data_IF_806823140014
#
_entry.id   IF_806823140014
#
_cell.length_a   1.000
_cell.length_b   1.000
_cell.length_c   1.000
_cell.angle_alpha   90.00
_cell.angle_beta   90.00
_cell.angle_gamma   90.00
#
_symmetry.space_group_name_H-M   'P 1'
#
loop_
_entity.id
_entity.type
_entity.pdbx_description
1 polymer ?
#
# COMPACT_ATOMS: atom_id res chain seq x y z
N UNK A 1 28.59 0.61 52.71
CA UNK A 1 29.08 1.83 52.87
C UNK A 1 28.33 3.47 51.72
N UNK A 2 27.11 3.62 51.39
CA UNK A 2 26.82 3.96 50.23
C UNK A 2 27.25 5.38 50.60
N UNK A 3 28.25 6.06 49.92
CA UNK A 3 28.87 7.47 49.86
C UNK A 3 27.64 8.03 49.11
N UNK A 4 26.92 8.72 50.02
CA UNK A 4 26.28 9.98 49.40
C UNK A 4 26.77 11.26 48.75
N UNK A 5 27.26 11.19 47.44
CA UNK A 5 27.83 12.62 47.07
C UNK A 5 26.88 13.78 47.64
N UNK A 6 27.90 14.71 48.13
CA UNK A 6 27.58 16.10 48.32
C UNK A 6 26.49 16.64 47.06
N UNK A 7 25.47 17.70 47.61
CA UNK A 7 24.86 17.92 45.93
C UNK A 7 25.63 19.30 45.35
N UNK A 8 26.57 19.48 45.84
CA UNK A 8 27.93 20.02 45.49
C UNK A 8 28.96 19.05 44.32
N UNK A 9 29.27 17.81 45.21
CA UNK A 9 29.56 17.14 44.18
C UNK A 9 28.98 16.23 42.83
N UNK A 10 27.75 16.41 42.70
CA UNK A 10 26.29 15.96 41.91
C UNK A 10 26.90 17.18 41.12
N UNK A 11 26.37 18.57 41.34
CA UNK A 11 26.32 19.65 40.45
C UNK A 11 27.68 19.60 39.87
N UNK A 12 28.85 18.98 40.05
CA UNK A 12 30.05 19.36 39.86
C UNK A 12 30.34 17.93 38.56
N UNK A 13 29.78 17.02 38.87
CA UNK A 13 29.60 15.73 38.28
C UNK A 13 28.54 15.96 36.42
N UNK A 14 27.58 16.82 36.88
CA UNK A 14 26.60 17.16 35.69
C UNK A 14 27.27 18.29 34.79
N UNK A 15 27.80 18.59 35.43
CA UNK A 15 28.60 19.81 34.25
C UNK A 15 29.37 19.73 33.89
N UNK A 16 30.15 18.26 34.18
CA UNK A 16 31.59 17.55 33.54
C UNK A 16 30.82 17.14 32.20
N UNK A 17 30.02 15.84 33.29
CA UNK A 17 28.90 14.96 31.92
C UNK A 17 28.78 16.00 31.09
N UNK A 18 27.90 17.32 31.36
CA UNK A 18 27.58 18.34 30.36
C UNK A 18 28.52 18.27 28.91
N UNK A 19 29.69 19.28 29.62
CA UNK A 19 30.81 19.97 28.92
C UNK A 19 31.06 18.91 28.10
N UNK A 20 31.40 17.98 28.14
CA UNK A 20 31.59 16.22 27.87
C UNK A 20 30.62 16.05 26.38
N UNK A 21 29.60 16.13 26.70
CA UNK A 21 28.86 15.25 25.89
C UNK A 21 27.13 15.98 25.59
N UNK A 22 27.94 17.31 25.60
CA UNK A 22 26.63 18.26 25.16
C UNK A 22 26.80 18.42 23.64
N UNK A 23 27.82 17.99 22.89
CA UNK A 23 27.77 17.74 21.33
C UNK A 23 27.18 17.26 20.65
N UNK A 24 27.24 15.68 21.78
CA UNK A 24 26.14 14.33 21.32
C UNK A 24 24.95 14.61 21.78
N UNK A 25 24.46 15.50 22.76
CA UNK A 25 23.16 15.75 22.57
C UNK A 25 22.71 16.73 21.83
N UNK A 26 23.40 17.65 21.17
CA UNK A 26 22.92 18.40 20.51
C UNK A 26 22.69 17.72 18.97
N UNK A 27 23.58 16.67 19.05
CA UNK A 27 23.49 15.93 17.50
C UNK A 27 22.74 15.27 17.39
N UNK A 28 22.22 14.21 19.16
CA UNK A 28 21.39 13.42 18.61
C UNK A 28 19.74 14.57 18.51
N UNK A 29 19.44 15.53 19.66
CA UNK A 29 18.43 16.06 19.40
C UNK A 29 18.06 16.78 17.78
N UNK A 30 19.21 17.37 16.89
CA UNK A 30 19.12 17.69 15.58
C UNK A 30 18.35 16.29 14.80
N UNK A 31 18.82 15.09 14.64
CA UNK A 31 18.77 14.08 14.07
C UNK A 31 17.32 13.38 14.36
N UNK A 32 16.57 13.91 15.93
CA UNK A 32 15.51 13.23 16.26
C UNK A 32 14.49 14.20 15.66
N UNK A 33 14.58 15.52 15.60
CA UNK A 33 13.90 16.89 14.99
C UNK A 33 13.98 16.63 13.23
N UNK A 34 14.94 16.18 12.90
CA UNK A 34 14.86 15.86 11.71
C UNK A 34 14.22 14.71 10.99
N UNK A 35 14.01 13.35 11.98
CA UNK A 35 13.42 12.12 11.29
C UNK A 35 12.21 12.16 11.79
N UNK A 36 11.21 13.44 13.10
CA UNK A 36 10.26 13.96 12.92
C UNK A 36 9.38 14.87 11.86
N UNK A 37 10.41 15.35 11.24
CA UNK A 37 10.31 16.35 10.30
C UNK A 37 10.07 15.47 9.22
N UNK A 38 10.97 14.59 8.43
CA UNK A 38 11.05 13.67 7.24
C UNK A 38 9.94 13.10 7.44
N UNK A 39 9.87 12.23 8.47
CA UNK A 39 8.24 11.15 8.62
C UNK A 39 6.71 12.54 8.72
N UNK A 40 6.82 13.16 9.45
CA UNK A 40 5.82 14.26 8.68
C UNK A 40 5.22 14.60 7.53
N UNK A 41 6.37 15.31 7.10
CA UNK A 41 6.94 15.52 5.42
C UNK A 41 6.26 14.34 4.24
N UNK A 42 6.49 13.02 5.12
CA UNK A 42 6.18 11.47 4.23
C UNK A 42 5.07 11.31 4.12
N UNK A 43 4.31 11.83 5.48
CA UNK A 43 2.54 11.46 5.93
C UNK A 43 1.97 12.29 5.08
N UNK A 44 2.48 13.47 5.02
CA UNK A 44 1.53 14.44 4.09
C UNK A 44 1.60 14.40 2.70
N UNK A 45 2.49 14.13 2.33
CA UNK A 45 3.11 14.02 0.86
C UNK A 45 1.40 12.29 0.85
N UNK A 46 1.99 11.81 1.49
CA UNK A 46 0.90 10.19 1.21
C UNK A 46 -0.68 10.73 1.37
N UNK A 47 -0.88 11.57 2.38
CA UNK A 47 -2.51 12.03 2.45
C UNK A 47 -2.85 12.85 1.11
N UNK A 48 -2.07 13.82 0.71
CA UNK A 48 -1.96 14.70 -0.46
C UNK A 48 -2.34 14.09 -1.55
N UNK A 49 -1.11 13.22 -1.94
CA UNK A 49 -1.24 12.03 -3.02
C UNK A 49 -2.73 10.84 -3.14
N UNK A 50 -3.15 10.59 -1.70
CA UNK A 50 -4.18 9.94 -2.05
C UNK A 50 -5.92 10.85 -2.67
N UNK A 51 -5.48 11.59 -1.52
CA UNK A 51 -7.10 13.12 -1.69
C UNK A 51 -6.79 12.88 -3.08
N UNK A 52 -5.50 13.70 -3.68
CA UNK A 52 -6.05 13.66 -5.56
C UNK A 52 -6.26 12.40 -6.23
N UNK A 53 -5.77 11.32 -5.66
CA UNK A 53 -6.21 9.73 -6.31
C UNK A 53 -7.80 9.56 -6.10
N UNK A 54 -8.17 9.41 -4.84
CA UNK A 54 -9.60 10.09 -4.44
C UNK A 54 -10.47 10.59 -5.01
N UNK A 55 -10.21 11.68 -5.67
CA UNK A 55 -11.02 13.14 -6.88
C UNK A 55 -11.18 12.33 -8.14
N UNK A 56 -10.04 11.92 -8.79
CA UNK A 56 -9.99 11.14 -10.00
C UNK A 56 -10.88 9.53 -9.75
N UNK A 57 -10.31 8.65 -8.86
CA UNK A 57 -11.45 7.75 -8.73
C UNK A 57 -12.74 8.10 -9.02
N UNK A 58 -13.18 9.33 -8.05
CA UNK A 58 -14.70 9.83 -7.85
C UNK A 58 -15.10 9.99 -10.08
N UNK A 59 -14.56 11.06 -10.26
CA UNK A 59 -15.01 11.09 -12.16
C UNK A 59 -14.46 9.47 -12.49
N UNK A 60 -13.53 8.41 -12.47
CA UNK A 60 -13.94 7.22 -12.60
C UNK A 60 -15.10 6.38 -12.79
N UNK A 61 -15.87 6.73 -11.03
CA UNK A 61 -17.02 5.70 -11.07
C UNK A 61 -18.23 6.73 -11.59
N UNK A 62 -18.06 8.07 -11.73
CA UNK A 62 -19.11 8.77 -12.21
C UNK A 62 -19.32 8.52 -14.00
N UNK A 63 -18.14 8.38 -14.87
CA UNK A 63 -17.55 7.98 -16.02
C UNK A 63 -18.09 6.60 -16.07
N UNK A 64 -18.26 5.26 -14.98
CA UNK A 64 -18.44 4.23 -15.28
C UNK A 64 -20.52 4.15 -15.09
N UNK A 65 -20.65 4.99 -14.16
CA UNK A 65 -22.26 4.93 -14.17
C UNK A 65 -22.92 5.41 -15.40
N UNK A 66 -21.99 6.79 -16.40
CA UNK A 66 -22.69 7.17 -17.36
C UNK A 66 -22.35 6.33 -18.50
N UNK A 67 -21.86 5.21 -18.46
CA UNK A 67 -21.68 4.02 -19.53
C UNK A 67 -20.41 4.97 -20.45
N UNK A 68 -19.55 6.15 -19.92
CA UNK A 68 -18.30 6.34 -20.46
C UNK A 68 -17.14 5.29 -21.07
N UNK A 69 -17.18 4.90 -21.52
CA UNK A 69 -15.96 3.11 -21.47
C UNK A 69 -14.80 4.16 -21.65
N UNK A 70 -14.23 5.00 -22.75
CA UNK A 70 -13.47 5.58 -22.92
C UNK A 70 -12.64 6.63 -21.85
N UNK A 71 -13.93 7.77 -21.53
CA UNK A 71 -13.44 8.39 -20.25
C UNK A 71 -12.93 7.61 -19.29
N UNK A 72 -13.60 6.08 -19.01
CA UNK A 72 -13.19 5.61 -17.33
C UNK A 72 -12.04 4.96 -17.59
N UNK A 73 -11.81 4.25 -18.78
CA UNK A 73 -10.56 3.90 -19.43
C UNK A 73 -9.15 4.52 -19.00
N UNK A 74 -9.27 5.97 -19.53
CA UNK A 74 -8.51 6.94 -19.44
C UNK A 74 -8.27 7.36 -18.21
N UNK A 75 -9.38 7.43 -17.21
CA UNK A 75 -8.95 7.77 -15.74
C UNK A 75 -8.22 7.06 -14.92
N UNK A 76 -8.64 5.35 -15.43
CA UNK A 76 -8.26 4.03 -14.72
C UNK A 76 -6.62 4.45 -15.19
N UNK A 77 -6.08 4.06 -16.17
CA UNK A 77 -4.83 4.26 -16.54
C UNK A 77 -4.16 5.63 -15.85
N UNK A 78 -5.25 7.18 -16.08
CA UNK A 78 -4.29 7.85 -15.09
C UNK A 78 -3.92 7.66 -13.58
N UNK A 79 -4.88 6.72 -13.50
CA UNK A 79 -4.68 6.48 -11.63
C UNK A 79 -3.64 5.75 -11.32
N UNK A 80 -3.37 4.97 -12.65
CA UNK A 80 -2.02 3.52 -12.40
C UNK A 80 -0.93 4.40 -12.45
N UNK A 81 -0.72 5.25 -13.31
CA UNK A 81 0.23 6.08 -13.84
C UNK A 81 0.69 6.90 -12.73
N UNK A 82 0.04 8.25 -12.52
CA UNK A 82 0.17 9.27 -11.33
C UNK A 82 0.04 8.77 -9.91
N UNK A 83 -0.58 7.74 -9.79
CA UNK A 83 -0.72 7.36 -7.95
C UNK A 83 -0.93 5.88 -7.95
N UNK A 84 0.56 5.46 -8.33
CA UNK A 84 0.45 4.41 -8.29
C UNK A 84 0.60 3.25 -6.58
N UNK A 85 0.89 4.25 -5.84
CA UNK A 85 1.23 3.54 -4.11
C UNK A 85 -0.06 3.61 -3.51
N UNK A 86 -1.56 3.92 -4.46
CA UNK A 86 -2.62 4.75 -3.67
C UNK A 86 -3.70 3.16 -4.02
N UNK A 87 -4.64 2.61 -2.90
CA UNK A 87 -5.87 1.79 -2.61
C UNK A 87 -6.40 2.02 -4.37
N UNK A 88 -6.66 3.23 -4.57
CA UNK A 88 -7.17 3.76 -6.18
C UNK A 88 -6.33 3.40 -6.94
N UNK A 89 -5.70 3.31 -7.00
CA UNK A 89 -4.52 2.62 -8.59
C UNK A 89 -4.95 0.90 -8.63
N UNK A 90 -5.26 0.37 -7.17
CA UNK A 90 -5.57 -1.08 -7.46
C UNK A 90 -7.12 -1.28 -8.00
N UNK A 91 -7.84 -0.75 -7.06
CA UNK A 91 -9.35 -0.28 -7.69
C UNK A 91 -9.30 -0.53 -9.08
N UNK A 92 -8.54 0.60 -9.42
CA UNK A 92 -8.57 1.06 -11.35
C UNK A 92 -8.16 -0.02 -12.18
N UNK A 93 -7.09 -0.57 -11.81
CA UNK A 93 -6.58 -2.00 -12.44
C UNK A 93 -7.63 -3.33 -12.42
N UNK A 94 -8.77 -3.38 -11.03
CA UNK A 94 -9.25 -4.27 -11.02
C UNK A 94 -10.70 -3.80 -11.98
N UNK A 95 -10.93 -2.66 -12.32
CA UNK A 95 -11.82 -2.09 -13.03
C UNK A 95 -11.32 -2.07 -15.00
N UNK A 96 -9.84 -2.04 -14.66
CA UNK A 96 -9.39 -2.07 -16.28
C UNK A 96 -9.65 -3.70 -16.77
N UNK A 97 -8.84 -4.63 -15.85
CA UNK A 97 -9.35 -5.77 -16.08
C UNK A 97 -10.84 -6.16 -16.20
N UNK A 98 -11.44 -5.63 -15.95
CA UNK A 98 -12.72 -5.91 -16.21
C UNK A 98 -13.38 -5.71 -17.75
N UNK A 99 -13.09 -4.46 -17.98
CA UNK A 99 -12.99 -3.93 -19.06
C UNK A 99 -12.34 -4.86 -20.23
N UNK A 100 -11.30 -5.49 -20.18
CA UNK A 100 -11.20 -6.09 -20.94
C UNK A 100 -11.45 -7.58 -20.79
N UNK A 101 -12.32 -7.68 -19.87
CA UNK A 101 -12.78 -8.95 -20.08
C UNK A 101 -14.59 -8.70 -20.82
N UNK A 102 -14.93 -7.71 -20.30
CA UNK A 102 -16.30 -7.32 -21.17
C UNK A 102 -15.64 -7.05 -22.60
N UNK A 103 -14.81 -6.61 -23.00
CA UNK A 103 -14.32 -6.70 -24.27
C UNK A 103 -13.88 -7.84 -24.88
N UNK A 104 -13.50 -8.80 -23.98
CA UNK A 104 -13.44 -10.56 -24.38
C UNK A 104 -11.83 -10.58 -24.80
N UNK A 105 -11.12 -9.59 -24.45
CA UNK A 105 -9.35 -9.58 -24.22
C UNK A 105 -9.37 -10.46 -22.93
N UNK A 106 -9.44 -11.52 -22.88
CA UNK A 106 -9.21 -12.15 -21.26
C UNK A 106 -7.63 -12.36 -21.69
N UNK A 107 -6.62 -12.39 -22.46
CA UNK A 107 -5.85 -12.10 -21.81
C UNK A 107 -4.62 -11.00 -21.70
N UNK A 108 -5.07 -9.93 -21.87
CA UNK A 108 -5.12 -8.29 -21.48
C UNK A 108 -5.21 -8.46 -19.97
N UNK A 109 -7.03 -8.83 -19.46
CA UNK A 109 -6.89 -9.20 -18.06
C UNK A 109 -6.33 -9.83 -17.70
N UNK A 110 -5.69 -11.20 -17.63
CA UNK A 110 -5.07 -11.68 -17.14
C UNK A 110 -3.50 -11.18 -16.36
N UNK A 111 -3.22 -10.49 -17.32
CA UNK A 111 -1.94 -9.96 -17.57
C UNK A 111 -2.04 -8.49 -16.31
N UNK A 112 -3.48 -8.00 -16.58
CA UNK A 112 -3.40 -6.97 -15.33
C UNK A 112 -3.51 -7.59 -14.07
N UNK A 113 -4.18 -8.51 -13.83
CA UNK A 113 -4.50 -9.28 -12.60
C UNK A 113 -3.63 -9.85 -12.13
N UNK A 114 -2.66 -10.24 -12.99
CA UNK A 114 -0.93 -11.48 -12.61
C UNK A 114 -0.18 -10.06 -12.05
N UNK A 115 -0.29 -8.83 -12.48
CA UNK A 115 0.67 -7.47 -12.30
C UNK A 115 0.05 -7.59 -10.99
N UNK A 116 -0.95 -7.18 -10.69
CA UNK A 116 -2.02 -6.62 -9.39
C UNK A 116 -1.51 -7.69 -8.14
N UNK A 117 -1.69 -8.96 -8.52
CA UNK A 117 -1.67 -10.12 -7.50
C UNK A 117 0.07 -9.44 -6.95
N UNK A 118 0.98 -9.61 -8.13
CA UNK A 118 2.32 -9.56 -7.67
C UNK A 118 2.71 -8.09 -6.81
N UNK A 119 1.91 -7.12 -7.25
CA UNK A 119 2.33 -5.96 -6.53
C UNK A 119 0.90 -5.50 -5.36
N UNK A 120 0.27 -5.76 -4.94
CA UNK A 120 -0.66 -5.64 -3.66
C UNK A 120 0.01 -5.96 -2.82
N UNK A 121 -0.40 -5.39 -1.36
CA UNK A 121 0.13 -6.04 -0.15
C UNK A 121 -0.37 -5.99 0.69
N UNK A 122 -1.73 -5.77 0.09
CA UNK A 122 -3.17 -5.73 1.32
C UNK A 122 -3.95 -7.23 0.57
N UNK A 123 -3.98 -8.25 2.01
CA UNK A 123 -4.75 -9.81 1.53
C UNK A 123 -5.60 -9.84 0.78
N UNK A 124 -6.67 -8.57 1.35
CA UNK A 124 -7.62 -8.71 1.09
C UNK A 124 -8.03 -8.77 -0.58
N UNK A 125 -7.32 -7.46 -0.87
CA UNK A 125 -6.87 -7.15 -2.33
C UNK A 125 -6.55 -8.58 -3.05
N UNK A 126 -5.15 -9.22 -2.35
CA UNK A 126 -4.85 -10.59 -3.16
C UNK A 126 -5.67 -11.32 -3.61
N UNK A 127 -6.58 -11.71 -2.31
CA UNK A 127 -7.76 -12.38 -2.73
C UNK A 127 -8.83 -12.24 -3.42
N UNK A 128 -9.50 -11.28 -3.26
CA UNK A 128 -10.21 -10.44 -4.43
C UNK A 128 -9.01 -10.62 -6.22
N UNK A 129 -8.31 -10.46 -6.07
CA UNK A 129 -7.39 -10.52 -7.44
C UNK A 129 -7.33 -12.01 -7.74
N UNK A 130 -6.84 -12.42 -6.83
CA UNK A 130 -6.91 -14.34 -7.49
C UNK A 130 -7.83 -14.82 -7.78
N UNK A 131 -9.20 -14.66 -6.95
CA UNK A 131 -10.81 -14.76 -7.63
C UNK A 131 -10.92 -14.49 -8.95
N UNK A 132 -10.36 -12.83 -9.16
CA UNK A 132 -10.71 -12.89 -10.47
C UNK A 132 -10.11 -13.31 -11.45
N UNK A 133 -8.48 -13.43 -10.94
CA UNK A 133 -7.78 -14.31 -11.94
C UNK A 133 -7.81 -15.62 -12.52
N UNK A 134 -8.10 -16.43 -11.43
CA UNK A 134 -9.24 -17.95 -11.88
C UNK A 134 -9.82 -17.88 -12.49
N UNK A 135 -10.78 -17.07 -12.51
CA UNK A 135 -11.91 -16.84 -13.16
C UNK A 135 -11.20 -16.58 -14.80
N UNK A 136 -10.96 -15.73 -14.69
CA UNK A 136 -10.04 -15.56 -16.58
C UNK A 136 -9.65 -16.84 -16.78
N UNK A 137 -8.73 -17.42 -16.08
CA UNK A 137 -7.83 -18.56 -16.39
C UNK A 137 -9.02 -19.82 -16.81
N UNK A 138 -10.39 -19.47 -16.03
CA UNK A 138 -10.91 -20.74 -15.98
C UNK A 138 -12.60 -20.41 -17.91
N UNK A 139 -12.23 -18.82 -18.07
CA UNK A 139 -12.44 -18.81 -19.31
C UNK A 139 -12.07 -18.78 -20.78
N UNK A 140 -10.58 -18.69 -20.52
CA UNK A 140 -9.61 -19.40 -21.21
C UNK A 140 -9.41 -20.69 -21.46
N UNK A 141 -10.08 -21.53 -20.85
CA UNK A 141 -9.82 -23.38 -20.91
C UNK A 141 -8.95 -23.72 -19.88
N UNK A 142 -8.01 -22.92 -19.32
CA UNK A 142 -6.77 -22.60 -18.23
C UNK A 142 -7.02 -23.56 -16.92
N UNK A 143 -7.98 -24.80 -16.83
CA UNK A 143 -8.88 -25.53 -15.45
C UNK A 143 -7.30 -25.63 -14.48
N UNK A 144 -6.49 -26.43 -14.81
CA UNK A 144 -5.23 -27.00 -13.88
C UNK A 144 -4.60 -25.58 -13.46
N UNK A 145 -3.70 -24.79 -14.10
CA UNK A 145 -3.39 -23.33 -13.44
C UNK A 145 -4.56 -22.38 -12.38
N UNK A 146 -5.36 -22.37 -12.99
CA UNK A 146 -6.89 -22.05 -11.90
C UNK A 146 -7.16 -22.57 -10.75
N UNK A 147 -6.87 -23.70 -10.40
CA UNK A 147 -7.40 -24.54 -9.33
C UNK A 147 -6.07 -24.42 -8.18
N UNK A 148 -4.98 -24.63 -8.84
CA UNK A 148 -3.38 -24.43 -8.44
C UNK A 148 -3.18 -22.66 -7.70
N UNK A 149 -3.83 -21.64 -8.52
CA UNK A 149 -3.71 -20.41 -7.71
C UNK A 149 -4.86 -20.62 -6.82
N UNK A 150 -5.92 -21.10 -6.68
CA UNK A 150 -7.19 -20.82 -6.06
C UNK A 150 -7.05 -21.60 -4.69
N UNK A 151 -6.12 -22.89 -5.10
CA UNK A 151 -5.86 -23.68 -3.63
C UNK A 151 -4.62 -23.03 -2.81
N UNK A 152 -3.73 -22.57 -3.71
CA UNK A 152 -2.52 -21.61 -2.77
C UNK A 152 -3.37 -20.57 -1.59
N UNK A 153 -4.46 -20.24 -1.99
CA UNK A 153 -5.06 -19.19 -1.19
C UNK A 153 -6.30 -19.34 -0.09
N UNK A 154 -6.38 -20.95 -0.76
CA UNK A 154 -7.78 -21.69 0.54
C UNK A 154 -6.57 -22.26 1.90
N UNK A 155 -5.75 -22.90 1.45
CA UNK A 155 -4.79 -23.44 2.74
C UNK A 155 -4.75 -22.07 3.87
N UNK A 156 -4.54 -20.86 3.12
CA UNK A 156 -4.20 -19.66 3.95
C UNK A 156 -5.29 -19.41 4.62
N UNK A 157 -6.16 -19.07 3.59
CA UNK A 157 -7.83 -18.41 4.65
C UNK A 157 -8.31 -19.19 5.27
N UNK A 158 -8.69 -20.53 5.50
CA UNK A 158 -9.21 -21.74 6.02
C UNK A 158 -8.83 -21.69 7.39
N UNK A 159 -7.54 -21.44 7.52
CA UNK A 159 -7.01 -21.30 8.64
C UNK A 159 -7.37 -20.22 9.54
N UNK A 160 -7.70 -18.91 9.11
CA UNK A 160 -7.71 -17.38 9.66
C UNK A 160 -9.43 -17.86 10.30
N UNK A 161 -9.98 -18.71 9.28
CA UNK A 161 -11.78 -18.30 10.01
C UNK A 161 -12.38 -20.11 10.05
N UNK A 162 -11.17 -20.91 10.47
CA UNK A 162 -11.59 -22.25 11.05
C UNK A 162 -11.69 -21.63 12.92
N UNK A 163 -11.10 -20.38 13.43
CA UNK A 163 -11.58 -20.15 14.79
C UNK A 163 -12.27 -19.00 14.99
N UNK A 164 -13.13 -19.12 13.94
CA UNK A 164 -14.23 -17.85 14.51
C UNK A 164 -15.50 -19.46 14.50
#
# INVERSE_FOLDING_TARGET
MESYLTEEERLEALQRWWKENKSSVFGGLLLGLAAVAGYKMWQNNRLETAGQASLVYLQLTEATQAKQTETAQKLGERLIQQYPSTTYAEYARLFLAKLKVDAGDLDGAGKILGEELSHSKDEAMKSLTRLRLGRVMLAKGEVEPALKLLDSAGAEQVGKFAGL
#
